data_IF_467933509364
#
_entry.id   IF_467933509364
#
_cell.length_a   1.000
_cell.length_b   1.000
_cell.length_c   1.000
_cell.angle_alpha   90.00
_cell.angle_beta   90.00
_cell.angle_gamma   90.00
#
_symmetry.space_group_name_H-M   'P 1'
#
loop_
_entity.id
_entity.type
_entity.pdbx_description
1 polymer ?
#
# COMPACT_ATOMS: atom_id res chain seq x y z
N UNK A 1 16.82 18.49 11.86
CA UNK A 1 16.38 17.67 10.67
C UNK A 1 16.39 16.38 11.21
N UNK A 2 15.77 15.46 12.21
CA UNK A 2 15.97 14.26 13.06
C UNK A 2 15.61 12.94 11.64
N UNK A 3 16.20 12.05 11.81
CA UNK A 3 16.50 10.76 11.06
C UNK A 3 14.97 9.94 11.07
N UNK A 4 14.19 10.78 11.85
CA UNK A 4 12.75 9.85 11.75
C UNK A 4 12.08 10.18 10.89
N UNK A 5 11.99 11.49 10.45
CA UNK A 5 11.22 11.82 9.46
C UNK A 5 11.06 10.98 7.74
N UNK A 6 12.62 10.06 7.75
CA UNK A 6 12.73 9.64 6.59
C UNK A 6 12.12 8.51 6.26
N UNK A 7 11.53 7.90 8.07
CA UNK A 7 10.48 6.65 7.54
C UNK A 7 9.55 6.81 7.76
N UNK A 8 8.63 7.88 8.03
CA UNK A 8 7.25 7.79 8.07
C UNK A 8 6.78 7.58 6.19
N UNK A 9 7.49 7.39 5.37
CA UNK A 9 7.05 7.03 3.99
C UNK A 9 6.96 5.32 3.75
N UNK A 10 7.70 5.32 4.96
CA UNK A 10 8.04 3.55 4.81
C UNK A 10 7.08 2.73 5.54
N UNK A 11 6.26 3.49 6.60
CA UNK A 11 5.11 3.32 7.30
C UNK A 11 3.68 4.04 7.01
N UNK A 12 3.22 3.88 5.55
CA UNK A 12 2.18 4.49 4.91
C UNK A 12 2.49 4.03 3.56
N UNK A 13 1.04 3.86 3.38
CA UNK A 13 -0.09 3.57 2.27
C UNK A 13 0.25 4.04 1.32
N UNK A 14 1.49 3.88 -0.06
CA UNK A 14 1.30 4.70 -1.19
C UNK A 14 0.05 5.58 -1.89
N UNK A 15 -0.66 4.59 -1.50
CA UNK A 15 -2.33 5.28 -2.75
C UNK A 15 -2.98 6.38 -1.58
N UNK A 16 -3.47 6.11 -0.46
CA UNK A 16 -4.24 6.71 0.44
C UNK A 16 -3.11 7.73 1.28
N UNK A 17 -2.10 7.35 1.62
CA UNK A 17 -0.93 7.93 2.36
C UNK A 17 -1.33 8.53 3.35
N UNK A 18 -1.71 6.81 4.36
CA UNK A 18 -2.60 6.75 5.58
C UNK A 18 -1.41 6.23 6.20
N UNK A 19 -1.39 6.36 7.46
CA UNK A 19 -0.09 5.22 8.01
C UNK A 19 -1.20 3.58 8.27
N UNK A 20 -0.20 2.66 8.64
CA UNK A 20 -0.16 1.43 8.24
C UNK A 20 -0.79 1.05 9.92
N UNK A 21 -2.14 -0.01 9.61
CA UNK A 21 -2.74 -0.12 11.50
C UNK A 21 -3.54 -1.85 10.70
N UNK A 22 -3.86 -2.09 12.29
CA UNK A 22 -4.50 -3.59 11.72
C UNK A 22 -5.95 -3.36 12.00
N UNK A 23 -6.51 -2.27 11.32
CA UNK A 23 -7.54 -2.02 10.98
C UNK A 23 -8.30 -1.60 9.39
N UNK A 24 -8.06 -0.41 9.13
CA UNK A 24 -8.48 0.22 8.08
C UNK A 24 -7.40 0.03 7.09
N UNK A 25 -6.08 0.34 7.52
CA UNK A 25 -5.13 0.64 6.67
C UNK A 25 -3.64 -0.92 6.92
N UNK A 26 -4.80 -2.10 7.02
CA UNK A 26 -3.76 -3.54 7.12
C UNK A 26 -2.79 -3.28 5.90
N UNK A 27 -1.66 -3.56 6.16
CA UNK A 27 -0.46 -3.64 4.98
C UNK A 27 -0.83 -4.67 4.35
N UNK A 28 -0.05 -5.19 3.21
CA UNK A 28 -0.13 -5.72 2.32
C UNK A 28 1.03 -6.12 1.58
N UNK A 29 2.01 -7.10 1.95
CA UNK A 29 3.13 -7.66 1.11
C UNK A 29 2.53 -7.84 -0.47
N UNK A 30 2.75 -7.08 -1.68
CA UNK A 30 3.34 -8.11 -2.88
C UNK A 30 4.14 -8.64 -3.35
N UNK A 31 3.99 -9.47 -3.98
CA UNK A 31 5.01 -10.54 -4.58
C UNK A 31 6.55 -9.33 -5.22
N UNK A 32 6.29 -8.05 -5.45
CA UNK A 32 7.31 -7.39 -6.08
C UNK A 32 8.12 -6.04 -4.76
N UNK A 33 7.09 -6.90 -3.98
CA UNK A 33 7.94 -6.17 -2.37
C UNK A 33 7.31 -4.62 -2.53
N UNK A 34 6.22 -4.54 -3.25
CA UNK A 34 5.25 -3.17 -2.55
C UNK A 34 4.32 -3.20 -1.68
N UNK A 35 4.05 -2.53 -1.19
CA UNK A 35 3.33 -2.83 0.54
C UNK A 35 2.17 -1.35 0.22
N UNK A 36 1.36 -2.03 0.15
CA UNK A 36 -0.59 -1.24 0.48
C UNK A 36 -0.77 -1.41 1.13
N UNK A 37 -2.35 -0.59 1.42
CA UNK A 37 -3.26 -1.26 2.24
C UNK A 37 -4.18 -1.89 1.89
N UNK A 38 -4.45 -3.00 2.84
CA UNK A 38 -5.89 -3.69 2.28
C UNK A 38 -7.33 -3.14 1.41
N UNK A 39 -7.65 -2.00 1.89
CA UNK A 39 -8.57 -1.20 1.43
C UNK A 39 -7.99 -0.87 -0.02
N UNK A 40 -6.95 -0.14 -0.42
CA UNK A 40 -6.69 0.47 -1.27
C UNK A 40 -6.11 -0.43 -2.42
N UNK A 41 -6.01 -2.11 -2.05
CA UNK A 41 -5.77 -3.07 -2.69
C UNK A 41 -6.88 -3.05 -3.23
N UNK A 42 -8.19 -3.07 -2.57
CA UNK A 42 -9.42 -4.00 -2.76
C UNK A 42 -9.82 -3.39 -3.99
N UNK A 43 -10.17 -1.92 -3.70
CA UNK A 43 -10.63 -0.79 -4.69
C UNK A 43 -10.11 -0.87 -5.96
N UNK A 44 -8.25 -0.95 -5.82
CA UNK A 44 -8.15 -0.84 -7.08
C UNK A 44 -8.26 -2.90 -7.92
N UNK A 45 -8.49 -3.60 -7.24
CA UNK A 45 -8.81 -5.16 -7.85
C UNK A 45 -10.11 -4.43 -8.35
N UNK A 46 -11.05 -4.31 -7.63
CA UNK A 46 -12.53 -3.66 -7.97
C UNK A 46 -12.83 -2.64 -9.36
N UNK A 47 -11.80 -2.19 -10.03
CA UNK A 47 -11.39 -1.32 -10.99
C UNK A 47 -10.82 -1.71 -11.96
N UNK A 48 -9.55 -3.09 -11.77
CA UNK A 48 -8.85 -3.36 -12.58
C UNK A 48 -9.24 -4.90 -13.26
N UNK A 49 -10.50 -5.45 -12.77
CA UNK A 49 -10.29 -6.94 -12.73
C UNK A 49 -10.25 -8.05 -11.72
N UNK A 50 -10.23 -9.02 -11.70
CA UNK A 50 -10.07 -10.19 -11.02
C UNK A 50 -8.60 -10.70 -10.34
N UNK A 51 -7.35 -9.77 -11.35
CA UNK A 51 -6.22 -10.03 -10.99
C UNK A 51 -5.49 -8.94 -10.16
N UNK A 52 -4.85 -9.24 -9.54
CA UNK A 52 -3.90 -8.32 -8.30
C UNK A 52 -2.64 -7.78 -9.00
N UNK A 53 -3.11 -6.84 -9.97
CA UNK A 53 -1.79 -6.00 -10.14
C UNK A 53 -1.23 -5.15 -9.22
N UNK A 54 0.11 -5.15 -9.11
CA UNK A 54 1.16 -3.74 -8.23
C UNK A 54 0.62 -2.50 -9.19
N UNK A 55 -0.38 -1.60 -7.94
CA UNK A 55 -0.20 -0.43 -8.42
C UNK A 55 1.01 0.51 -9.11
N UNK A 56 2.29 0.17 -8.08
CA UNK A 56 3.49 0.84 -8.73
C UNK A 56 3.96 0.18 -9.83
N UNK A 57 3.50 -1.20 -9.92
CA UNK A 57 4.63 -1.86 -10.91
C UNK A 57 3.86 -1.95 -12.50
N UNK A 58 2.55 -2.32 -12.52
CA UNK A 58 1.75 -1.84 -13.60
C UNK A 58 1.94 -3.73 -13.46
N UNK A 59 2.50 -4.23 -12.83
CA UNK A 59 2.59 -6.24 -12.83
C UNK A 59 2.06 -6.37 -11.81
#
# INVERSE_FOLDING_TARGET
SSKLDSYEHVLMCLICRSLFDDHDHQPKFLPCHHTFCKDCLREFVRQMGDEIECPSCRK
#
